data_IF_788363886168
#
_entry.id   IF_788363886168
#
_cell.length_a   1.000
_cell.length_b   1.000
_cell.length_c   1.000
_cell.angle_alpha   90.00
_cell.angle_beta   90.00
_cell.angle_gamma   90.00
#
_symmetry.space_group_name_H-M   'P 1'
#
loop_
_entity.id
_entity.type
_entity.pdbx_description
1 polymer ?
#
# COMPACT_ATOMS: atom_id res chain seq x y z
N UNK A 1 43.34 4.48 9.33
CA UNK A 1 42.83 3.30 10.36
C UNK A 1 43.59 1.96 9.89
N UNK A 2 44.12 1.00 11.12
CA UNK A 2 44.51 0.14 11.09
C UNK A 2 43.92 -0.98 10.63
N UNK A 3 44.42 -2.54 10.29
CA UNK A 3 43.73 -3.33 9.45
C UNK A 3 42.69 -3.97 11.12
N UNK A 4 43.32 -4.28 12.04
CA UNK A 4 42.42 -4.74 13.29
C UNK A 4 41.26 -3.36 13.48
N UNK A 5 41.93 -2.22 13.27
CA UNK A 5 40.82 -0.84 13.64
C UNK A 5 39.86 -1.16 12.77
N UNK A 6 39.63 -1.24 11.41
CA UNK A 6 38.78 -1.65 10.33
C UNK A 6 37.67 -2.72 10.87
N UNK A 7 38.79 -3.87 11.40
CA UNK A 7 37.33 -5.39 12.46
C UNK A 7 36.99 -4.35 13.67
N UNK A 8 36.89 -3.31 14.31
CA UNK A 8 36.52 -2.98 15.24
C UNK A 8 37.39 -2.95 16.33
N UNK A 9 38.54 -3.46 16.35
CA UNK A 9 39.23 -2.64 17.94
C UNK A 9 39.91 -1.01 17.49
N UNK A 10 39.81 -0.97 18.92
CA UNK A 10 40.28 0.60 19.37
C UNK A 10 41.54 0.79 19.54
N UNK A 11 42.31 1.95 19.08
CA UNK A 11 43.32 2.25 19.18
C UNK A 11 44.46 1.38 20.27
N UNK A 12 43.50 1.11 21.58
CA UNK A 12 44.35 0.87 22.78
C UNK A 12 44.57 -0.81 22.79
N UNK A 13 43.23 -1.37 22.47
CA UNK A 13 42.58 -2.27 22.24
C UNK A 13 44.14 -3.22 21.35
N UNK A 14 43.93 -2.55 20.36
CA UNK A 14 44.57 -3.16 19.12
C UNK A 14 46.57 -3.60 19.85
N UNK A 15 46.98 -1.79 20.17
CA UNK A 15 48.28 -1.86 21.39
C UNK A 15 48.50 -2.80 22.03
N UNK A 16 47.64 -3.35 23.28
CA UNK A 16 47.39 -4.07 24.39
C UNK A 16 47.61 -5.55 23.58
N UNK A 17 46.77 -6.08 22.62
CA UNK A 17 46.37 -6.84 22.11
C UNK A 17 48.00 -7.50 21.30
N UNK A 18 48.47 -6.80 20.84
CA UNK A 18 49.80 -6.69 20.03
C UNK A 18 51.30 -7.20 21.17
N UNK A 19 51.01 -6.34 22.30
CA UNK A 19 52.58 -5.77 23.25
C UNK A 19 51.79 -7.33 23.63
N UNK A 20 50.98 -8.14 23.96
CA UNK A 20 50.56 -9.46 24.70
C UNK A 20 51.06 -10.90 23.64
N UNK A 21 50.72 -10.43 22.09
CA UNK A 21 51.50 -11.39 21.19
C UNK A 21 53.09 -11.28 21.17
N UNK A 22 53.61 -10.26 21.54
CA UNK A 22 54.94 -10.42 21.91
C UNK A 22 55.63 -10.74 23.06
N UNK A 23 54.78 -10.43 23.96
CA UNK A 23 55.94 -10.43 25.85
C UNK A 23 55.28 -11.82 26.58
N UNK A 24 54.09 -12.46 25.75
CA UNK A 24 53.19 -13.43 26.52
C UNK A 24 52.64 -12.74 27.62
N UNK A 25 52.65 -13.91 28.32
CA UNK A 25 51.76 -13.69 29.88
C UNK A 25 52.48 -12.48 30.60
N UNK A 26 51.91 -11.40 31.20
CA UNK A 26 52.04 -10.72 31.45
C UNK A 26 50.89 -10.28 32.56
N UNK A 27 51.22 -9.19 33.51
CA UNK A 27 50.57 -8.45 34.38
C UNK A 27 49.92 -7.29 33.60
N UNK A 28 48.80 -6.99 34.41
CA UNK A 28 48.11 -5.57 33.68
C UNK A 28 49.09 -4.32 33.87
N UNK A 29 49.95 -4.31 35.45
CA UNK A 29 51.40 -3.11 35.22
C UNK A 29 52.21 -2.93 34.19
N UNK A 30 53.03 -4.56 34.03
CA UNK A 30 53.95 -4.73 32.98
C UNK A 30 53.55 -4.50 31.49
N UNK A 31 51.92 -4.79 31.27
CA UNK A 31 51.37 -4.64 30.29
C UNK A 31 51.18 -2.72 29.85
N UNK A 32 50.68 -2.22 31.04
CA UNK A 32 50.71 -0.64 30.93
C UNK A 32 52.21 0.11 30.57
N UNK A 33 52.96 -0.84 30.93
CA UNK A 33 54.48 -0.08 30.82
C UNK A 33 54.85 -0.61 29.95
N UNK A 34 54.35 -1.47 29.14
CA UNK A 34 55.40 -2.35 28.17
C UNK A 34 54.22 -1.54 26.33
N UNK A 35 52.95 -1.33 26.86
CA UNK A 35 52.23 -1.03 25.51
C UNK A 35 51.59 0.56 25.37
N UNK A 36 52.67 1.32 26.34
CA UNK A 36 52.04 2.91 26.47
C UNK A 36 50.30 3.24 26.45
N UNK A 37 49.95 2.27 26.98
CA UNK A 37 47.92 2.24 27.44
C UNK A 37 48.57 2.61 29.03
N UNK A 38 47.91 3.75 29.56
CA UNK A 38 48.08 4.27 30.43
C UNK A 38 47.16 3.44 31.57
N UNK A 39 47.84 3.52 33.13
CA UNK A 39 47.30 2.25 34.03
C UNK A 39 45.63 2.77 34.33
N UNK A 40 45.36 3.67 33.92
CA UNK A 40 43.55 3.73 34.54
C UNK A 40 43.02 3.59 33.22
N UNK A 41 43.46 3.10 32.33
CA UNK A 41 42.87 2.64 30.92
C UNK A 41 42.90 0.85 30.69
N UNK A 42 43.50 0.41 31.12
CA UNK A 42 44.75 -0.91 31.23
C UNK A 42 43.64 -1.74 31.10
N UNK A 43 42.51 -1.67 32.45
CA UNK A 43 42.23 -2.65 32.93
C UNK A 43 40.67 -2.62 32.36
N UNK A 44 40.17 -1.49 31.80
CA UNK A 44 38.77 -1.42 30.78
C UNK A 44 39.19 -2.04 29.48
N UNK A 45 40.41 -1.82 29.10
CA UNK A 45 40.70 -2.30 27.69
C UNK A 45 41.14 -3.95 27.65
N UNK A 46 41.67 -4.35 28.90
CA UNK A 46 41.62 -5.82 29.09
C UNK A 46 40.49 -6.46 29.35
N UNK A 47 39.48 -5.63 30.15
CA UNK A 47 38.07 -6.19 30.00
C UNK A 47 37.27 -6.12 28.73
N UNK A 48 37.29 -5.27 27.62
CA UNK A 48 36.90 -5.31 26.75
C UNK A 48 37.45 -6.46 25.57
N UNK A 49 38.33 -6.73 25.75
CA UNK A 49 38.98 -7.50 24.84
C UNK A 49 39.05 -9.02 25.61
N UNK A 50 38.87 -8.97 26.84
CA UNK A 50 38.02 -10.50 27.31
C UNK A 50 37.06 -10.50 27.54
N UNK A 51 36.08 -9.58 27.37
CA UNK A 51 34.44 -9.30 26.60
C UNK A 51 34.42 -10.17 25.39
N UNK A 52 35.07 -9.93 24.36
CA UNK A 52 35.04 -10.00 23.20
C UNK A 52 36.24 -11.46 23.15
N UNK A 53 36.32 -12.19 24.09
CA UNK A 53 36.99 -13.85 23.72
C UNK A 53 38.81 -13.53 23.11
N UNK A 54 38.95 -12.00 23.17
CA UNK A 54 40.12 -11.55 22.33
C UNK A 54 41.68 -12.42 23.25
N UNK A 55 41.13 -11.98 24.59
CA UNK A 55 42.62 -12.66 25.20
C UNK A 55 41.97 -13.56 26.17
N UNK A 56 43.08 -14.24 27.27
CA UNK A 56 42.84 -14.94 28.16
C UNK A 56 43.36 -14.23 29.79
N UNK A 57 42.44 -14.74 31.09
CA UNK A 57 43.04 -14.34 31.89
C UNK A 57 43.56 -15.52 32.55
N UNK A 58 44.58 -15.59 33.04
CA UNK A 58 45.54 -16.54 34.17
C UNK A 58 45.02 -16.02 35.62
N UNK A 59 44.51 -16.77 36.83
CA UNK A 59 44.32 -16.20 37.93
C UNK A 59 45.91 -16.96 38.72
N UNK A 60 46.81 -15.83 38.58
CA UNK A 60 47.90 -15.37 39.16
C UNK A 60 48.09 -14.60 40.29
N UNK A 61 48.81 -14.31 41.48
CA UNK A 61 49.14 -13.71 42.14
C UNK A 61 50.12 -12.67 41.59
N UNK A 62 50.16 -11.41 41.02
CA UNK A 62 48.83 -10.84 40.42
C UNK A 62 48.40 -11.66 39.21
N UNK A 63 47.25 -11.21 38.87
CA UNK A 63 47.04 -11.73 37.41
C UNK A 63 47.50 -11.94 36.39
N UNK A 64 47.43 -12.60 35.19
CA UNK A 64 48.19 -12.57 33.98
C UNK A 64 47.36 -12.78 32.81
N UNK A 65 47.93 -12.02 31.75
CA UNK A 65 46.93 -11.77 30.82
C UNK A 65 47.56 -12.82 29.63
N UNK A 66 46.86 -13.22 28.44
CA UNK A 66 47.53 -13.77 27.38
C UNK A 66 46.37 -14.05 26.33
N UNK A 67 46.97 -13.34 25.27
CA UNK A 67 46.73 -12.99 23.70
C UNK A 67 46.43 -14.54 23.61
N UNK A 68 45.10 -14.44 23.07
CA UNK A 68 44.39 -15.70 22.00
C UNK A 68 45.27 -15.58 20.53
N UNK A 69 45.17 -16.44 19.64
CA UNK A 69 46.11 -16.66 18.66
C UNK A 69 45.49 -15.92 17.80
N UNK A 70 46.27 -15.21 16.64
CA UNK A 70 45.49 -14.23 16.25
C UNK A 70 44.62 -14.72 14.54
N UNK A 71 45.01 -15.69 13.94
CA UNK A 71 43.68 -16.09 13.63
C UNK A 71 42.73 -16.37 13.94
N UNK A 72 42.50 -17.07 15.35
CA UNK A 72 40.72 -16.91 15.73
C UNK A 72 40.27 -15.75 16.29
N UNK A 73 41.35 -14.47 16.61
CA UNK A 73 41.03 -12.98 16.89
C UNK A 73 40.92 -12.15 15.45
N UNK A 74 40.75 -12.75 14.59
CA UNK A 74 40.92 -12.36 13.51
C UNK A 74 39.22 -12.64 12.72
N UNK A 75 39.35 -13.86 12.86
CA UNK A 75 37.67 -14.71 12.57
C UNK A 75 36.75 -14.16 13.25
N UNK A 76 36.96 -13.80 14.64
CA UNK A 76 35.93 -13.39 15.86
C UNK A 76 35.48 -11.57 15.47
N UNK A 77 36.75 -11.25 15.11
CA UNK A 77 36.26 -9.86 14.86
C UNK A 77 35.87 -9.86 13.31
N UNK A 78 36.27 -10.31 12.63
CA UNK A 78 35.38 -10.15 10.66
C UNK A 78 34.04 -10.97 11.49
N UNK A 79 33.49 -12.07 12.15
CA UNK A 79 32.21 -11.95 12.37
C UNK A 79 31.20 -11.29 12.94
N UNK A 80 31.68 -10.87 14.03
CA UNK A 80 31.50 -9.51 14.95
C UNK A 80 31.16 -8.61 13.55
N UNK A 81 31.96 -8.28 13.09
CA UNK A 81 32.01 -7.09 12.41
C UNK A 81 31.15 -7.28 11.08
N UNK A 82 30.89 -8.30 10.18
CA UNK A 82 29.98 -8.66 9.37
C UNK A 82 28.18 -9.05 9.92
N UNK A 83 28.35 -8.97 11.33
CA UNK A 83 27.07 -9.19 12.30
C UNK A 83 26.36 -7.76 12.20
N UNK A 84 27.37 -6.72 12.72
CA UNK A 84 27.28 -5.05 12.73
C UNK A 84 26.63 -4.83 11.53
N UNK A 85 27.32 -5.29 10.09
CA UNK A 85 26.86 -4.38 8.99
C UNK A 85 25.49 -5.03 8.44
N UNK A 86 25.53 -6.32 8.60
CA UNK A 86 23.99 -6.66 8.51
C UNK A 86 22.57 -6.47 9.32
N UNK A 87 23.26 -5.90 10.33
CA UNK A 87 22.13 -5.31 11.52
C UNK A 87 22.16 -3.91 11.30
N UNK A 88 22.94 -3.35 10.65
CA UNK A 88 22.81 -2.01 9.80
C UNK A 88 21.76 -1.84 8.68
N UNK A 89 22.64 -2.63 7.54
CA UNK A 89 21.63 -2.57 6.52
C UNK A 89 20.20 -2.93 6.43
N UNK A 90 19.93 -3.57 7.63
CA UNK A 90 18.62 -4.08 7.64
C UNK A 90 17.51 -3.42 8.58
N UNK A 91 18.72 -2.60 9.34
CA UNK A 91 17.35 -1.67 9.76
C UNK A 91 17.49 -0.27 8.41
N UNK A 92 18.53 0.01 7.40
CA UNK A 92 18.41 0.86 6.58
C UNK A 92 17.14 0.22 5.63
N UNK A 93 17.07 -1.03 5.67
CA UNK A 93 16.37 -1.51 4.81
C UNK A 93 15.01 -1.10 5.08
N UNK A 94 14.10 -1.63 6.29
CA UNK A 94 12.85 -0.96 6.80
C UNK A 94 12.76 0.74 6.59
N UNK A 95 13.79 1.35 7.35
CA UNK A 95 13.41 2.60 6.82
C UNK A 95 13.25 3.17 5.19
N UNK A 96 14.22 2.39 4.60
CA UNK A 96 13.62 2.77 2.99
C UNK A 96 12.44 2.48 2.43
N UNK A 97 11.73 0.88 3.06
CA UNK A 97 10.68 0.42 2.88
C UNK A 97 9.64 1.28 3.19
N UNK A 98 9.80 2.02 4.49
CA UNK A 98 9.02 3.00 4.96
C UNK A 98 8.51 4.37 4.31
N UNK A 99 9.84 4.55 3.61
CA UNK A 99 9.92 5.75 3.01
C UNK A 99 8.92 5.35 1.35
N UNK A 100 9.62 4.16 1.08
CA UNK A 100 8.81 3.97 0.05
C UNK A 100 7.09 3.65 0.27
N UNK A 101 6.80 3.45 1.35
CA UNK A 101 5.44 3.21 1.89
C UNK A 101 4.16 4.47 1.57
N UNK A 102 5.51 5.71 2.18
CA UNK A 102 4.79 6.71 2.15
C UNK A 102 4.84 7.49 1.19
N UNK A 103 5.39 7.25 0.22
CA UNK A 103 5.42 7.43 -1.24
C UNK A 103 4.56 7.55 -2.48
N UNK A 104 3.28 6.45 -2.77
CA UNK A 104 2.62 5.98 -2.88
C UNK A 104 1.60 6.26 -2.21
N UNK A 105 0.62 7.15 -3.00
CA UNK A 105 -1.02 7.10 -2.05
C UNK A 105 -0.84 5.57 -1.72
N UNK A 106 -1.53 4.79 -0.56
CA UNK A 106 -2.20 3.75 -0.42
C UNK A 106 -3.38 3.55 -1.17
N UNK A 107 -3.46 2.10 -2.42
CA UNK A 107 -4.46 2.40 -3.38
C UNK A 107 -5.47 1.78 -2.43
N UNK A 108 -6.27 2.62 -2.82
CA UNK A 108 -8.08 2.41 -1.47
C UNK A 108 -7.30 0.58 -1.42
N UNK A 109 -7.76 0.28 -0.17
CA UNK A 109 -7.54 -1.10 0.49
C UNK A 109 -8.79 -2.15 -0.16
N UNK A 110 -9.61 -1.13 -0.56
CA UNK A 110 -10.99 -1.70 -1.35
C UNK A 110 -11.75 -1.19 -2.20
N UNK A 111 -10.84 -1.14 -3.54
CA UNK A 111 -11.26 -1.14 -4.58
C UNK A 111 -10.63 -2.14 -5.34
N UNK A 112 -11.91 -2.31 -6.67
CA UNK A 112 -11.42 -3.50 -7.53
C UNK A 112 -11.76 -2.66 -8.76
N UNK A 113 -11.32 -3.82 -10.02
CA UNK A 113 -11.55 -3.13 -10.92
C UNK A 113 -11.54 -4.50 -12.13
N UNK A 114 -13.08 -4.17 -12.73
CA UNK A 114 -13.48 -5.41 -13.63
C UNK A 114 -12.93 -4.69 -15.28
N UNK A 115 -12.27 -5.58 -15.99
CA UNK A 115 -12.44 -5.82 -17.33
C UNK A 115 -13.49 -5.81 -18.09
N UNK A 116 -14.33 -4.93 -18.95
CA UNK A 116 -15.27 -5.71 -19.94
C UNK A 116 -15.59 -4.03 -21.01
N UNK A 117 -16.36 -4.54 -21.64
CA UNK A 117 -16.79 -4.32 -22.80
C UNK A 117 -18.41 -3.74 -22.00
N UNK A 118 -18.81 -2.44 -22.66
CA UNK A 118 -20.68 -1.95 -22.47
C UNK A 118 -21.21 -2.94 -23.00
N UNK A 119 -22.08 -3.39 -22.13
CA UNK A 119 -23.08 -4.52 -22.72
C UNK A 119 -22.33 -5.71 -22.75
N UNK A 120 -21.32 -6.30 -22.08
CA UNK A 120 -21.16 -7.64 -21.88
C UNK A 120 -21.39 -8.76 -21.35
N UNK A 121 -21.57 -9.32 -21.66
CA UNK A 121 -22.17 -10.16 -20.89
C UNK A 121 -21.18 -10.86 -19.13
N UNK A 122 -20.20 -10.04 -19.30
CA UNK A 122 -19.65 -10.68 -17.58
C UNK A 122 -19.78 -8.94 -17.56
N UNK A 123 -19.71 -8.14 -17.79
CA UNK A 123 -20.26 -6.41 -17.39
C UNK A 123 -21.33 -6.24 -16.59
N UNK A 124 -22.64 -7.04 -17.59
CA UNK A 124 -23.93 -7.27 -17.41
C UNK A 124 -23.91 -7.91 -15.87
N UNK A 125 -23.28 -9.35 -15.69
CA UNK A 125 -22.93 -10.25 -14.98
C UNK A 125 -22.73 -9.83 -13.35
N UNK A 126 -21.51 -8.78 -13.76
CA UNK A 126 -20.99 -8.14 -12.38
C UNK A 126 -22.00 -6.95 -11.98
N UNK A 127 -22.52 -6.38 -12.48
CA UNK A 127 -23.74 -4.74 -12.27
C UNK A 127 -24.65 -5.99 -11.66
N UNK A 128 -25.55 -7.22 -12.02
CA UNK A 128 -26.37 -7.50 -11.47
C UNK A 128 -25.63 -7.81 -9.86
N UNK A 129 -24.75 -8.34 -9.73
CA UNK A 129 -24.46 -8.59 -8.65
C UNK A 129 -24.16 -7.45 -7.53
N UNK A 130 -23.60 -6.51 -8.50
CA UNK A 130 -23.43 -5.07 -7.28
C UNK A 130 -24.95 -4.92 -7.38
N UNK A 131 -25.79 -4.63 -8.12
CA UNK A 131 -27.52 -4.21 -7.89
C UNK A 131 -27.63 -5.06 -6.61
N UNK A 132 -27.35 -6.47 -6.51
CA UNK A 132 -28.00 -7.28 -5.43
C UNK A 132 -27.32 -7.39 -4.09
N UNK A 133 -26.44 -6.48 -4.19
CA UNK A 133 -25.40 -5.85 -2.54
C UNK A 133 -26.35 -4.91 -2.32
N UNK A 134 -27.07 -4.20 -2.76
CA UNK A 134 -27.70 -3.03 -2.46
C UNK A 134 -28.99 -3.35 -1.44
N UNK A 135 -29.25 -2.30 -0.22
CA UNK A 135 -30.18 -2.58 1.24
C UNK A 135 -30.90 -1.69 1.05
N UNK A 136 -30.86 -0.30 0.41
CA UNK A 136 -31.65 0.64 0.57
C UNK A 136 -31.51 1.74 -0.40
N UNK A 137 -30.31 2.06 -1.42
CA UNK A 137 -30.27 3.12 -2.02
C UNK A 137 -28.69 2.82 -3.25
N UNK A 138 -29.74 2.97 -4.57
CA UNK A 138 -28.89 3.13 -5.68
C UNK A 138 -28.99 4.92 -6.34
N UNK A 139 -28.58 5.21 -6.54
CA UNK A 139 -27.76 6.33 -7.20
C UNK A 139 -26.91 6.17 -8.20
N UNK A 140 -27.13 6.27 -9.91
CA UNK A 140 -26.52 6.54 -10.62
C UNK A 140 -26.67 7.86 -11.75
N UNK A 141 -25.52 7.71 -12.25
CA UNK A 141 -25.59 8.95 -13.23
C UNK A 141 -24.74 8.37 -14.26
N UNK A 142 -25.62 8.73 -15.10
CA UNK A 142 -25.44 7.85 -16.60
C UNK A 142 -25.60 9.02 -17.66
N UNK A 143 -23.92 9.43 -18.47
CA UNK A 143 -23.14 9.77 -19.02
C UNK A 143 -22.32 9.45 -20.29
N UNK A 144 -20.79 9.26 -20.33
CA UNK A 144 -20.55 8.42 -21.36
C UNK A 144 -19.76 7.42 -20.76
N UNK A 145 -19.77 6.30 -21.53
CA UNK A 145 -19.87 5.76 -22.83
C UNK A 145 -21.35 6.11 -23.09
N UNK A 146 -22.40 5.49 -22.56
CA UNK A 146 -23.86 5.52 -22.92
C UNK A 146 -24.23 6.67 -23.88
N UNK A 147 -24.32 7.43 -23.76
CA UNK A 147 -24.07 8.64 -24.60
C UNK A 147 -23.68 8.48 -26.16
N UNK A 148 -22.59 7.84 -26.44
CA UNK A 148 -22.48 7.50 -27.48
C UNK A 148 -22.83 5.82 -28.32
N UNK A 149 -23.61 5.03 -27.04
CA UNK A 149 -23.64 3.97 -27.62
C UNK A 149 -24.99 3.63 -28.40
N UNK A 150 -25.27 1.98 -28.75
CA UNK A 150 -26.41 2.04 -29.37
C UNK A 150 -27.48 1.39 -28.14
N UNK A 151 -29.07 1.57 -28.34
CA UNK A 151 -29.58 0.87 -27.15
C UNK A 151 -29.60 -0.63 -26.80
N UNK A 152 -28.88 -1.21 -28.02
CA UNK A 152 -29.21 -2.43 -28.00
C UNK A 152 -27.89 -2.91 -26.67
N UNK A 153 -26.86 -2.28 -26.89
CA UNK A 153 -26.02 -2.84 -26.00
C UNK A 153 -26.55 -2.33 -24.43
N UNK A 154 -27.05 -0.97 -24.45
CA UNK A 154 -27.33 -0.32 -23.45
C UNK A 154 -28.62 -1.03 -22.78
N UNK A 155 -29.59 -1.74 -23.69
CA UNK A 155 -30.17 -2.75 -23.28
C UNK A 155 -29.97 -3.86 -22.32
N UNK A 156 -29.04 -4.51 -22.78
CA UNK A 156 -28.24 -5.56 -21.54
C UNK A 156 -28.01 -5.13 -20.55
N UNK A 157 -26.85 -3.76 -20.60
CA UNK A 157 -26.96 -2.98 -18.50
C UNK A 157 -27.74 -2.89 -18.31
N UNK A 158 -28.96 -2.12 -18.80
CA UNK A 158 -30.33 -2.06 -17.98
C UNK A 158 -31.16 -3.45 -17.07
N UNK A 159 -31.21 -4.62 -18.43
CA UNK A 159 -31.58 -5.53 -18.05
C UNK A 159 -31.06 -6.33 -16.73
N UNK A 160 -29.32 -6.14 -16.89
CA UNK A 160 -28.75 -6.66 -15.68
C UNK A 160 -28.75 -5.66 -14.54
N UNK A 161 -28.89 -4.47 -14.65
CA UNK A 161 -29.81 -3.75 -13.46
C UNK A 161 -30.33 -3.93 -12.79
N UNK A 162 -31.90 -3.72 -13.46
CA UNK A 162 -33.24 -4.17 -12.63
C UNK A 162 -32.98 -5.38 -12.46
N UNK A 163 -32.47 -6.80 -12.93
CA UNK A 163 -32.76 -7.80 -12.35
C UNK A 163 -32.24 -8.08 -10.95
N UNK A 164 -31.06 -7.04 -10.95
CA UNK A 164 -30.77 -6.91 -9.50
C UNK A 164 -31.31 -6.01 -8.53
N UNK A 165 -32.42 -5.39 -8.52
CA UNK A 165 -33.10 -4.95 -7.96
C UNK A 165 -34.00 -5.59 -7.24
N UNK A 166 -34.20 -4.83 -6.08
CA UNK A 166 -35.09 -5.83 -5.02
C UNK A 166 -36.31 -4.65 -4.64
N UNK A 167 -37.52 -5.22 -4.31
CA UNK A 167 -38.71 -4.17 -4.08
C UNK A 167 -38.23 -3.45 -2.92
N UNK A 168 -37.42 -3.14 -1.92
CA UNK A 168 -36.83 -2.47 -0.83
C UNK A 168 -36.17 -1.07 -1.44
N UNK A 169 -35.58 -0.93 -2.67
CA UNK A 169 -34.57 -0.39 -3.31
C UNK A 169 -35.23 1.22 -3.35
N UNK A 170 -34.38 2.03 -2.90
CA UNK A 170 -34.78 3.52 -3.74
C UNK A 170 -33.34 3.57 -4.63
N UNK A 171 -34.00 4.11 -6.35
CA UNK A 171 -33.30 4.21 -7.19
C UNK A 171 -33.19 5.13 -8.24
N UNK A 172 -32.24 6.14 -7.87
CA UNK A 172 -32.34 7.27 -8.39
C UNK A 172 -31.45 7.63 -9.87
N UNK A 173 -32.08 7.53 -10.73
CA UNK A 173 -30.96 7.84 -12.19
C UNK A 173 -31.19 9.15 -12.71
N UNK A 174 -29.66 9.48 -13.23
CA UNK A 174 -29.69 10.69 -13.32
C UNK A 174 -28.71 10.28 -14.72
N UNK A 175 -29.43 10.72 -15.73
CA UNK A 175 -29.24 10.82 -17.33
C UNK A 175 -28.44 12.01 -17.94
N UNK A 176 -27.68 12.37 -18.46
CA UNK A 176 -27.31 13.62 -19.44
C UNK A 176 -28.23 13.81 -20.43
N UNK A 177 -28.51 14.83 -21.33
CA UNK A 177 -29.34 14.94 -21.74
C UNK A 177 -29.27 14.40 -23.34
N UNK A 178 -28.28 13.94 -23.54
CA UNK A 178 -27.62 13.24 -24.91
C UNK A 178 -27.81 11.49 -24.77
N UNK A 179 -27.61 11.17 -23.42
CA UNK A 179 -28.12 9.87 -22.85
C UNK A 179 -29.22 9.56 -23.23
N UNK A 180 -30.20 10.48 -22.52
CA UNK A 180 -32.11 10.30 -23.14
C UNK A 180 -32.38 9.94 -24.67
N UNK A 181 -31.31 10.77 -25.30
CA UNK A 181 -31.68 10.38 -26.65
C UNK A 181 -31.43 8.98 -27.50
N UNK A 182 -30.51 8.17 -27.03
CA UNK A 182 -30.23 6.87 -27.32
C UNK A 182 -31.56 6.09 -26.02
N UNK A 183 -32.71 6.15 -25.23
CA UNK A 183 -33.22 5.55 -24.52
C UNK A 183 -34.23 5.03 -25.72
N UNK A 184 -35.41 4.51 -25.89
CA UNK A 184 -36.26 3.81 -26.43
C UNK A 184 -37.35 4.49 -26.05
N UNK A 185 -38.62 4.77 -26.80
CA UNK A 185 -40.00 5.45 -26.75
C UNK A 185 -40.38 4.61 -24.99
N UNK A 186 -39.99 3.06 -25.13
CA UNK A 186 -40.94 2.43 -24.39
C UNK A 186 -40.19 2.59 -22.62
N UNK A 187 -38.99 3.30 -22.54
CA UNK A 187 -38.11 2.97 -21.47
C UNK A 187 -39.12 3.60 -20.56
N UNK A 188 -39.69 4.75 -20.35
CA UNK A 188 -40.92 5.22 -18.97
C UNK A 188 -41.41 3.75 -18.75
N UNK A 189 -42.31 3.55 -19.89
CA UNK A 189 -42.44 1.90 -19.62
C UNK A 189 -42.25 0.44 -18.73
N UNK A 190 -40.79 0.50 -19.33
CA UNK A 190 -39.46 -0.50 -18.56
C UNK A 190 -39.54 -0.35 -16.90
N UNK A 191 -39.80 1.05 -16.29
CA UNK A 191 -39.59 1.65 -15.29
C UNK A 191 -40.30 1.64 -14.54
N UNK A 192 -41.63 1.58 -15.01
CA UNK A 192 -43.13 1.47 -14.50
C UNK A 192 -43.56 -0.19 -14.05
N UNK A 193 -42.94 -0.62 -14.38
CA UNK A 193 -42.64 -2.39 -14.38
C UNK A 193 -41.68 -2.66 -13.17
N UNK A 194 -41.03 -1.97 -12.80
CA UNK A 194 -40.25 -2.22 -12.11
C UNK A 194 -40.18 -2.91 -10.63
N UNK A 195 -39.98 -3.56 -9.71
CA UNK A 195 -40.63 -3.61 -8.30
C UNK A 195 -39.86 -2.19 -7.28
N UNK A 196 -38.58 -2.10 -8.01
CA UNK A 196 -38.20 -0.66 -7.29
C UNK A 196 -38.54 0.24 -7.05
N UNK A 197 -38.55 1.27 -6.50
CA UNK A 197 -39.32 2.85 -6.15
C UNK A 197 -38.09 4.00 -6.99
N UNK A 198 -38.41 4.16 -8.60
CA UNK A 198 -37.31 4.75 -9.28
C UNK A 198 -37.60 6.26 -9.48
N UNK A 199 -36.36 6.70 -9.41
CA UNK A 199 -36.97 8.23 -9.68
C UNK A 199 -36.04 8.57 -10.72
N UNK A 200 -36.37 9.30 -12.01
CA UNK A 200 -35.14 9.35 -13.17
C UNK A 200 -35.28 10.96 -13.46
N UNK A 201 -34.19 11.51 -13.74
CA UNK A 201 -34.23 12.80 -13.67
C UNK A 201 -33.25 13.15 -14.97
N UNK A 202 -32.63 14.26 -15.57
CA UNK A 202 -32.18 14.56 -16.67
C UNK A 202 -31.32 15.71 -16.18
N UNK A 203 -30.08 16.01 -16.65
CA UNK A 203 -29.11 17.20 -16.75
C UNK A 203 -28.36 17.36 -18.17
N UNK A 204 -28.24 18.74 -18.56
CA UNK A 204 -27.65 18.99 -19.09
C UNK A 204 -26.15 18.20 -20.00
N UNK A 205 -25.50 18.01 -18.81
CA UNK A 205 -24.04 17.28 -18.97
C UNK A 205 -23.89 16.70 -17.77
N UNK A 206 -22.90 15.78 -18.07
CA UNK A 206 -22.71 14.42 -17.12
C UNK A 206 -20.75 13.95 -17.40
N UNK A 207 -20.09 14.65 -16.81
CA UNK A 207 -18.67 14.60 -17.28
C UNK A 207 -18.11 12.89 -17.10
N UNK A 208 -18.59 11.68 -16.19
CA UNK A 208 -18.34 10.82 -15.77
C UNK A 208 -19.66 10.15 -15.75
N UNK A 209 -19.82 8.69 -16.55
CA UNK A 209 -20.66 7.69 -15.50
C UNK A 209 -20.42 7.01 -14.39
N UNK A 210 -21.24 6.65 -13.02
CA UNK A 210 -20.74 6.11 -12.06
C UNK A 210 -22.06 5.88 -11.35
N UNK A 211 -21.99 4.93 -10.55
CA UNK A 211 -23.36 4.49 -9.25
C UNK A 211 -22.47 4.56 -7.77
N UNK A 212 -23.25 4.64 -7.29
CA UNK A 212 -23.45 4.77 -5.49
C UNK A 212 -24.46 3.93 -5.07
N UNK A 213 -24.06 2.79 -4.33
CA UNK A 213 -24.91 2.07 -3.76
C UNK A 213 -24.47 1.93 -2.03
N UNK A 214 -25.93 2.17 -1.38
CA UNK A 214 -25.98 2.29 0.16
C UNK A 214 -24.79 3.72 0.65
N UNK A 215 -24.16 4.34 -0.03
CA UNK A 215 -23.16 5.51 0.39
C UNK A 215 -21.82 4.47 0.80
N UNK A 216 -21.97 2.97 0.78
CA UNK A 216 -21.00 2.57 1.33
C UNK A 216 -19.59 2.28 -0.05
N UNK A 217 -20.47 2.04 -1.06
CA UNK A 217 -19.13 1.53 -2.83
C UNK A 217 -20.04 2.59 -3.77
N UNK A 218 -18.99 2.88 -4.33
CA UNK A 218 -19.10 3.61 -5.68
C UNK A 218 -18.19 3.05 -7.30
N UNK A 219 -19.07 2.48 -7.97
CA UNK A 219 -18.33 2.37 -9.33
C UNK A 219 -18.33 3.68 -9.97
N UNK A 220 -17.22 3.12 -11.04
CA UNK A 220 -16.51 4.43 -11.98
C UNK A 220 -16.36 3.89 -13.47
N UNK A 221 -17.37 4.45 -14.45
CA UNK A 221 -16.49 3.88 -15.54
C UNK A 221 -15.43 4.22 -16.50
N UNK A 222 -14.60 3.56 -16.56
CA UNK A 222 -13.56 3.76 -17.40
C UNK A 222 -13.59 3.46 -19.00
N UNK A 223 -13.76 5.08 -19.76
CA UNK A 223 -13.89 5.15 -21.30
C UNK A 223 -12.73 4.38 -21.94
N UNK A 224 -13.24 3.72 -23.14
CA UNK A 224 -11.98 3.17 -23.47
C UNK A 224 -11.47 4.39 -24.33
N UNK A 225 -9.91 4.52 -24.40
CA UNK A 225 -9.34 5.51 -25.80
C UNK A 225 -9.12 6.29 -26.75
N UNK A 226 -9.75 5.01 -27.33
CA UNK A 226 -10.27 5.39 -28.89
C UNK A 226 -11.27 4.98 -29.63
N UNK A 227 -12.52 4.63 -28.41
CA UNK A 227 -13.84 4.10 -28.66
C UNK A 227 -14.24 4.90 -27.68
N UNK A 228 -15.79 5.85 -28.00
CA UNK A 228 -16.17 6.99 -27.22
C UNK A 228 -17.32 6.26 -26.99
N UNK A 229 -18.13 5.43 -27.59
CA UNK A 229 -18.96 4.48 -27.62
C UNK A 229 -19.00 3.33 -26.67
N UNK A 230 -17.70 3.23 -25.94
CA UNK A 230 -17.31 2.10 -25.15
C UNK A 230 -16.31 1.98 -24.07
N UNK A 231 -16.61 1.30 -22.67
CA UNK A 231 -15.74 1.01 -21.97
C UNK A 231 -14.61 0.17 -21.45
N UNK A 232 -13.20 0.49 -21.30
CA UNK A 232 -12.59 -0.71 -21.08
C UNK A 232 -12.87 -1.46 -19.77
N UNK A 233 -13.17 -0.69 -19.03
CA UNK A 233 -14.36 -1.51 -17.55
C UNK A 233 -14.53 -0.49 -16.43
N UNK A 234 -14.45 -1.33 -15.36
CA UNK A 234 -15.32 -0.52 -14.81
C UNK A 234 -14.26 -0.56 -12.92
N UNK A 235 -14.17 0.66 -12.14
CA UNK A 235 -13.69 0.63 -11.16
C UNK A 235 -14.77 0.94 -10.17
N UNK A 236 -14.58 -0.32 -9.21
CA UNK A 236 -15.12 0.13 -8.22
C UNK A 236 -14.61 0.21 -6.70
N UNK A 237 -14.62 1.25 -5.73
CA UNK A 237 -14.21 2.00 -4.75
C UNK A 237 -15.52 1.87 -3.42
N UNK A 238 -14.74 1.52 -2.28
CA UNK A 238 -15.84 1.16 -1.16
C UNK A 238 -14.78 2.71 0.01
N UNK A 239 -13.87 3.15 -0.42
CA UNK A 239 -13.07 4.36 0.30
C UNK A 239 -14.28 5.30 0.79
N UNK A 240 -14.42 5.43 1.95
CA UNK A 240 -15.76 6.31 2.58
C UNK A 240 -15.85 8.07 1.94
N UNK A 241 -14.12 8.47 2.25
CA UNK A 241 -14.03 9.62 1.24
C UNK A 241 -14.40 9.56 0.02
N UNK A 242 -13.83 8.64 -0.82
CA UNK A 242 -14.49 8.74 -2.37
C UNK A 242 -15.53 8.29 -2.39
N UNK A 243 -16.31 7.68 -1.60
CA UNK A 243 -17.68 7.20 -1.56
C UNK A 243 -18.61 8.67 -1.30
N UNK A 244 -18.13 9.49 -0.39
CA UNK A 244 -18.42 10.67 -0.04
C UNK A 244 -18.51 11.92 -1.48
N UNK A 245 -17.29 12.05 -1.74
CA UNK A 245 -17.16 12.48 -2.67
C UNK A 245 -18.18 12.63 -3.92
N UNK A 246 -17.96 11.70 -4.37
CA UNK A 246 -18.61 11.09 -5.51
C UNK A 246 -20.76 11.65 -4.82
N UNK A 247 -21.20 11.24 -3.90
CA UNK A 247 -22.33 11.31 -3.52
C UNK A 247 -22.76 12.89 -3.82
N UNK A 248 -22.01 13.71 -2.71
CA UNK A 248 -21.99 15.41 -2.68
C UNK A 248 -22.07 15.77 -4.34
N UNK A 249 -21.31 15.36 -5.50
CA UNK A 249 -21.42 15.53 -6.96
C UNK A 249 -22.76 15.32 -7.53
N UNK A 250 -23.06 13.89 -6.95
CA UNK A 250 -24.39 13.27 -7.90
C UNK A 250 -25.55 14.73 -7.21
N UNK A 251 -25.58 14.71 -5.53
CA UNK A 251 -27.02 15.64 -4.94
C UNK A 251 -26.30 17.37 -5.55
N UNK A 252 -25.83 17.62 -6.69
CA UNK A 252 -25.11 18.96 -6.66
C UNK A 252 -25.83 18.88 -7.95
N UNK A 253 -25.72 17.71 -8.74
CA UNK A 253 -26.25 17.34 -10.39
C UNK A 253 -27.68 17.09 -10.29
N UNK A 254 -28.05 16.10 -9.20
CA UNK A 254 -29.89 15.66 -8.97
C UNK A 254 -30.61 17.62 -8.79
N UNK A 255 -29.70 18.45 -8.08
CA UNK A 255 -30.53 19.31 -7.67
C UNK A 255 -30.88 20.20 -8.72
N UNK A 256 -29.94 20.16 -9.57
CA UNK A 256 -30.14 21.20 -10.78
C UNK A 256 -31.23 20.55 -11.71
N UNK A 257 -30.98 19.22 -11.74
CA UNK A 257 -31.61 18.24 -12.61
C UNK A 257 -33.55 18.36 -12.92
N UNK A 258 -33.81 17.99 -13.99
CA UNK A 258 -35.26 18.30 -14.30
C UNK A 258 -36.01 16.79 -14.36
N UNK A 259 -36.82 16.61 -13.74
CA UNK A 259 -37.54 14.75 -14.04
C UNK A 259 -37.93 15.06 -15.59
N UNK A 260 -37.33 13.29 -15.86
CA UNK A 260 -37.61 12.88 -17.12
C UNK A 260 -38.98 11.98 -17.29
N UNK A 261 -39.70 11.70 -15.87
CA UNK A 261 -41.01 10.93 -16.02
C UNK A 261 -41.70 11.93 -15.24
N UNK A 262 -43.00 12.32 -15.18
CA UNK A 262 -44.05 13.30 -14.89
C UNK A 262 -44.73 12.48 -14.39
#
# INVERSE_FOLDING_TARGET
MTELGELGLSSYEEKTYRTLLVTGAVTAAELSDTSGVPKGRIYDVLNGLEARKLIWRQSSDPNQYVAVQPETVVDRLLAERAYELKQEWDRYREKAETVRSNLLPTPPTESSFWLGSLGSDEMSTALQQHMRTAESVVKAAVGPPYEDATWETLQSEVEGFFEGANTDLSVDLLFSEKAVTVLPDRFPHLIENQPADITVRTAPEIALSFDIVDNVETTIDVLHPVSGEDRIGVIGIKDSQVVSEFEQYFQRLWTDAVPLLE
#
